data_IF_473514109853
#
_entry.id   IF_473514109853
#
_cell.length_a   1.000
_cell.length_b   1.000
_cell.length_c   1.000
_cell.angle_alpha   90.00
_cell.angle_beta   90.00
_cell.angle_gamma   90.00
#
_symmetry.space_group_name_H-M   'P 1'
#
loop_
_entity.id
_entity.type
_entity.pdbx_description
1 polymer ?
#
# COMPACT_ATOMS: atom_id res chain seq x y z
N UNK A 1 19.30 9.30 -22.55
CA UNK A 1 17.83 9.70 -22.11
C UNK A 1 17.39 8.16 -21.45
N UNK A 2 16.92 7.61 -20.13
CA UNK A 2 16.79 6.22 -20.18
C UNK A 2 15.35 6.41 -20.39
N UNK A 3 15.07 4.81 -21.10
CA UNK A 3 13.79 4.35 -21.55
C UNK A 3 13.12 4.19 -20.41
N UNK A 4 11.56 4.00 -20.25
CA UNK A 4 10.38 3.57 -19.74
C UNK A 4 9.60 2.60 -19.97
N UNK A 5 9.34 1.41 -19.51
CA UNK A 5 7.79 0.41 -19.54
C UNK A 5 7.19 0.88 -18.68
N UNK A 6 6.00 1.58 -18.80
CA UNK A 6 5.05 1.40 -18.02
C UNK A 6 3.85 0.34 -17.67
N UNK A 7 4.37 -0.44 -16.64
CA UNK A 7 3.11 -1.69 -16.66
C UNK A 7 1.86 -1.65 -15.38
N UNK A 8 0.84 -2.27 -16.29
CA UNK A 8 -0.57 -1.49 -15.67
C UNK A 8 -0.87 -3.26 -15.40
N UNK A 9 -1.58 -3.42 -14.32
CA UNK A 9 -3.00 -4.34 -14.15
C UNK A 9 -4.42 -4.02 -13.91
N UNK A 10 -4.98 -4.42 -14.59
CA UNK A 10 -6.35 -3.84 -15.05
C UNK A 10 -7.74 -5.08 -14.98
N UNK A 11 -8.71 -4.40 -14.46
CA UNK A 11 -9.94 -5.34 -14.49
C UNK A 11 -11.08 -4.40 -14.55
N UNK A 12 -11.71 -4.68 -15.40
CA UNK A 12 -13.16 -3.61 -15.55
C UNK A 12 -12.89 -2.17 -15.49
N UNK A 13 -11.57 -1.52 -15.75
CA UNK A 13 -11.44 -0.47 -15.94
C UNK A 13 -11.94 0.85 -16.81
N UNK A 14 -12.92 0.72 -18.08
CA UNK A 14 -13.47 1.17 -19.32
C UNK A 14 -13.46 3.20 -19.10
N UNK A 15 -13.91 3.23 -17.90
CA UNK A 15 -14.32 4.78 -17.05
C UNK A 15 -13.07 5.33 -16.84
N UNK A 16 -12.19 4.98 -16.47
CA UNK A 16 -10.58 5.55 -15.91
C UNK A 16 -9.36 5.00 -16.77
N UNK A 17 -9.33 4.38 -17.71
CA UNK A 17 -8.19 4.16 -18.13
C UNK A 17 -7.79 4.85 -19.41
N UNK A 18 -8.66 5.28 -20.26
CA UNK A 18 -8.21 6.43 -21.08
C UNK A 18 -7.79 7.27 -20.44
N UNK A 19 -8.09 8.11 -19.14
CA UNK A 19 -7.24 8.92 -18.44
C UNK A 19 -6.01 8.60 -17.86
N UNK A 20 -5.66 7.72 -17.54
CA UNK A 20 -4.85 7.26 -16.91
C UNK A 20 -3.62 7.14 -18.45
N UNK A 21 -4.02 6.44 -19.61
CA UNK A 21 -3.10 5.82 -20.74
C UNK A 21 -2.86 7.86 -21.16
N UNK A 22 -3.81 8.81 -21.50
CA UNK A 22 -3.50 9.84 -21.99
C UNK A 22 -2.75 10.68 -21.38
N UNK A 23 -2.38 10.20 -20.32
CA UNK A 23 -1.19 10.64 -18.97
C UNK A 23 0.42 10.25 -19.20
N UNK A 24 0.12 8.78 -19.55
CA UNK A 24 1.46 7.83 -20.11
C UNK A 24 1.99 8.19 -21.00
N UNK A 25 1.08 8.61 -22.44
CA UNK A 25 1.91 8.45 -23.54
C UNK A 25 2.48 9.96 -23.59
N UNK A 26 2.84 10.44 -22.90
CA UNK A 26 3.55 11.81 -22.62
C UNK A 26 5.03 11.90 -22.31
N UNK A 27 4.96 10.35 -21.78
CA UNK A 27 6.63 10.01 -20.56
C UNK A 27 7.17 8.60 -21.11
N UNK A 28 6.08 7.49 -21.19
CA UNK A 28 5.96 5.95 -21.57
C UNK A 28 7.04 5.99 -23.03
N UNK A 29 7.37 5.00 -22.95
CA UNK A 29 8.52 4.52 -24.32
C UNK A 29 8.20 3.13 -24.88
N UNK A 30 7.10 2.38 -24.07
CA UNK A 30 6.39 1.25 -24.24
C UNK A 30 5.51 0.94 -23.02
N UNK A 31 4.11 0.62 -23.12
CA UNK A 31 2.95 0.64 -22.50
C UNK A 31 2.58 -0.76 -22.32
N UNK A 32 2.71 -1.88 -21.02
CA UNK A 32 2.29 -3.34 -20.76
C UNK A 32 1.50 -3.42 -20.15
N UNK A 33 0.02 -3.62 -20.76
CA UNK A 33 -0.95 -4.01 -19.73
C UNK A 33 -1.30 -5.76 -19.76
N UNK A 34 -1.39 -5.88 -18.09
CA UNK A 34 -1.93 -7.14 -18.37
C UNK A 34 -3.06 -7.09 -17.71
N UNK A 35 -4.40 -7.45 -18.42
CA UNK A 35 -5.54 -7.91 -17.76
C UNK A 35 -6.00 -9.38 -17.41
N UNK A 36 -6.39 -8.61 -16.32
CA UNK A 36 -6.52 -10.18 -15.21
C UNK A 36 -8.10 -10.28 -15.31
N UNK A 37 -8.83 -9.69 -16.69
CA UNK A 37 -10.28 -10.71 -17.00
C UNK A 37 -11.36 -9.50 -17.20
N UNK A 38 -11.06 -8.48 -17.61
CA UNK A 38 -12.11 -7.58 -18.03
C UNK A 38 -13.34 -8.05 -19.02
N UNK A 39 -14.51 -7.40 -18.72
CA UNK A 39 -15.77 -8.08 -19.58
C UNK A 39 -16.10 -6.50 -19.98
N UNK A 40 -16.05 -5.62 -19.75
CA UNK A 40 -15.94 -4.40 -20.40
C UNK A 40 -15.32 -3.70 -21.95
N UNK A 41 -15.04 -2.56 -22.12
CA UNK A 41 -13.95 -1.73 -22.97
C UNK A 41 -12.68 -1.71 -22.92
N UNK A 42 -12.29 -1.91 -21.28
CA UNK A 42 -11.21 -1.74 -20.74
C UNK A 42 -9.83 -2.54 -21.99
N UNK A 43 -10.22 -3.37 -22.64
CA UNK A 43 -9.25 -4.41 -23.40
C UNK A 43 -9.27 -3.47 -24.67
N UNK A 44 -9.99 -3.20 -25.33
CA UNK A 44 -10.50 -1.89 -26.69
C UNK A 44 -9.72 -0.86 -26.52
N UNK A 45 -10.35 -0.26 -25.30
CA UNK A 45 -9.73 1.14 -25.14
C UNK A 45 -7.85 0.92 -24.83
N UNK A 46 -7.19 -0.04 -24.17
CA UNK A 46 -5.81 0.26 -24.24
C UNK A 46 -5.22 -0.37 -25.17
N UNK A 47 -5.66 -1.14 -26.39
CA UNK A 47 -5.14 -1.55 -27.92
C UNK A 47 -5.27 -0.37 -28.60
N UNK A 48 -6.49 0.58 -28.88
CA UNK A 48 -6.82 1.78 -29.31
C UNK A 48 -5.85 2.68 -29.02
N UNK A 49 -5.25 2.57 -27.85
CA UNK A 49 -4.53 3.96 -27.39
C UNK A 49 -2.94 2.88 -27.11
N UNK A 50 -2.59 2.06 -28.33
CA UNK A 50 -0.99 1.63 -28.66
C UNK A 50 -0.35 1.00 -27.21
N UNK A 51 -1.17 0.28 -26.05
CA UNK A 51 -0.98 -0.54 -25.44
C UNK A 51 -0.59 -2.30 -25.81
N UNK A 52 0.37 -2.58 -25.48
CA UNK A 52 1.00 -3.66 -25.40
C UNK A 52 -0.38 -4.47 -24.39
N UNK A 53 -1.31 -5.22 -24.52
CA UNK A 53 -2.32 -6.59 -23.83
C UNK A 53 -1.93 -7.75 -23.89
N UNK A 54 -1.74 -8.01 -22.41
CA UNK A 54 -1.83 -9.66 -22.74
C UNK A 54 -2.62 -10.03 -21.30
N UNK A 55 -3.54 -11.36 -21.52
CA UNK A 55 -4.12 -12.11 -20.93
C UNK A 55 -3.71 -12.88 -19.73
N UNK A 56 -3.48 -12.33 -18.26
CA UNK A 56 -3.27 -12.88 -17.35
C UNK A 56 -4.70 -13.58 -16.42
N UNK A 57 -4.59 -15.05 -16.30
CA UNK A 57 -5.78 -14.97 -15.92
C UNK A 57 -6.09 -15.07 -14.36
N UNK A 58 -6.64 -14.33 -13.44
CA UNK A 58 -6.91 -13.99 -11.97
C UNK A 58 -6.55 -14.93 -11.40
N UNK A 59 -5.60 -15.32 -10.48
CA UNK A 59 -5.33 -16.23 -9.39
C UNK A 59 -5.47 -15.64 -7.68
N UNK A 60 -6.05 -14.19 -7.70
CA UNK A 60 -5.78 -13.95 -6.21
C UNK A 60 -4.55 -13.48 -5.60
N UNK A 61 -3.94 -12.57 -6.82
CA UNK A 61 -2.43 -12.51 -6.54
C UNK A 61 -1.73 -11.13 -7.22
N UNK A 62 -2.46 -10.41 -6.61
CA UNK A 62 -1.68 -8.82 -7.26
C UNK A 62 -0.23 -8.72 -7.85
N UNK A 63 0.96 -9.63 -6.66
CA UNK A 63 2.22 -9.20 -6.70
C UNK A 63 2.36 -10.39 -8.37
N UNK A 64 1.68 -11.35 -8.57
CA UNK A 64 1.80 -12.16 -9.86
C UNK A 64 1.49 -11.80 -10.92
N UNK A 65 0.47 -10.85 -11.13
CA UNK A 65 -0.18 -10.24 -11.83
C UNK A 65 0.76 -9.16 -12.49
N UNK A 66 1.41 -8.08 -11.12
CA UNK A 66 2.37 -7.19 -11.40
C UNK A 66 3.65 -7.44 -11.95
N UNK A 67 4.17 -8.79 -11.50
CA UNK A 67 5.62 -9.29 -11.95
C UNK A 67 5.23 -9.75 -13.29
N UNK A 68 3.92 -10.40 -13.19
CA UNK A 68 3.86 -10.83 -15.38
C UNK A 68 3.80 -9.76 -16.21
N UNK A 69 3.29 -8.46 -15.37
CA UNK A 69 3.24 -7.50 -16.48
C UNK A 69 4.80 -6.78 -16.25
N UNK A 70 5.56 -7.18 -15.65
CA UNK A 70 7.36 -6.37 -15.32
C UNK A 70 7.67 -7.91 -16.69
N UNK A 71 7.91 -8.84 -16.33
CA UNK A 71 8.22 -10.14 -17.46
C UNK A 71 8.51 -9.31 -19.03
N UNK A 72 6.78 -8.47 -19.45
CA UNK A 72 6.67 -8.30 -20.70
C UNK A 72 6.99 -7.42 -20.94
N UNK A 73 7.97 -6.53 -20.21
CA UNK A 73 8.69 -4.95 -20.27
C UNK A 73 10.18 -5.19 -20.92
N UNK A 74 9.88 -3.95 -21.99
CA UNK A 74 11.35 -4.30 -23.07
C UNK A 74 12.21 -3.19 -22.46
N UNK A 75 12.18 -2.20 -21.52
CA UNK A 75 12.61 -1.23 -21.34
C UNK A 75 13.86 -0.68 -20.77
N UNK A 76 14.70 -0.19 -20.28
CA UNK A 76 15.87 0.19 -19.23
C UNK A 76 15.22 0.07 -17.63
N UNK A 77 14.10 0.42 -17.50
CA UNK A 77 13.22 0.63 -16.36
C UNK A 77 11.59 0.75 -16.86
N UNK A 78 11.34 -0.04 -15.65
CA UNK A 78 9.79 -0.29 -15.54
C UNK A 78 9.18 0.32 -14.42
N UNK A 79 8.00 1.19 -14.97
CA UNK A 79 7.30 1.80 -13.96
C UNK A 79 6.00 1.22 -13.64
N UNK A 80 5.65 0.93 -12.24
CA UNK A 80 4.26 0.45 -12.34
C UNK A 80 3.21 1.76 -11.97
N UNK A 81 1.89 1.87 -12.81
CA UNK A 81 0.91 2.72 -12.47
C UNK A 81 -0.87 1.72 -12.46
N UNK A 82 -1.53 2.08 -11.54
CA UNK A 82 -2.92 1.82 -11.40
C UNK A 82 -3.68 2.47 -12.24
N UNK A 83 -4.72 1.76 -12.88
CA UNK A 83 -5.69 2.20 -13.99
C UNK A 83 -5.89 3.74 -13.77
N UNK A 84 -6.47 4.21 -12.48
CA UNK A 84 -6.93 5.04 -11.98
C UNK A 84 -5.26 6.55 -11.52
N UNK A 85 -4.44 6.10 -11.67
CA UNK A 85 -3.54 6.91 -11.55
C UNK A 85 -3.18 8.08 -12.45
N UNK A 86 -3.36 9.46 -12.52
CA UNK A 86 -2.91 10.32 -13.09
C UNK A 86 -1.70 11.09 -12.53
N UNK A 87 -1.13 11.98 -13.95
CA UNK A 87 -0.03 13.28 -13.87
C UNK A 87 -0.85 14.39 -14.27
N UNK A 88 -0.50 15.46 -13.24
CA UNK A 88 -0.87 16.57 -14.00
C UNK A 88 0.20 17.14 -15.21
N UNK A 89 0.38 18.08 -15.93
CA UNK A 89 0.98 18.55 -16.64
C UNK A 89 2.56 19.16 -16.17
N UNK A 90 2.15 19.28 -15.46
CA UNK A 90 3.75 19.73 -14.70
C UNK A 90 4.46 18.46 -13.92
N UNK A 91 3.19 17.55 -13.19
CA UNK A 91 4.15 16.60 -13.20
C UNK A 91 4.76 15.52 -14.38
N UNK A 92 3.84 15.52 -15.04
CA UNK A 92 4.35 14.98 -17.07
C UNK A 92 6.05 15.52 -17.23
N UNK A 93 5.74 17.35 -17.28
CA UNK A 93 7.28 17.85 -17.38
C UNK A 93 8.47 17.82 -16.53
N UNK A 94 7.98 17.45 -15.27
CA UNK A 94 9.06 16.99 -14.46
C UNK A 94 9.54 15.48 -14.49
N UNK A 95 8.74 14.64 -14.86
CA UNK A 95 8.92 13.48 -15.12
C UNK A 95 10.04 13.38 -15.77
N UNK A 96 9.51 14.09 -17.24
CA UNK A 96 10.53 14.01 -18.23
C UNK A 96 11.95 14.60 -18.04
N UNK A 97 12.00 15.71 -17.17
CA UNK A 97 13.32 16.03 -16.74
C UNK A 97 14.08 14.97 -16.03
N UNK A 98 13.52 14.16 -15.16
CA UNK A 98 14.26 13.59 -14.54
C UNK A 98 14.05 12.09 -15.00
N UNK A 99 13.61 11.60 -16.40
CA UNK A 99 13.75 10.26 -17.12
C UNK A 99 15.40 11.24 -17.74
N UNK A 100 15.67 12.34 -18.20
CA UNK A 100 16.68 12.63 -18.92
C UNK A 100 18.02 12.43 -17.61
N UNK A 101 17.52 12.79 -16.54
CA UNK A 101 19.02 13.15 -15.52
C UNK A 101 19.23 11.73 -15.24
N UNK A 102 18.09 10.38 -15.30
CA UNK A 102 17.88 9.03 -14.66
C UNK A 102 19.41 8.45 -15.26
N UNK A 103 20.14 8.05 -14.73
CA UNK A 103 21.50 7.60 -15.44
C UNK A 103 21.11 6.07 -15.22
N UNK A 104 22.21 4.93 -15.15
CA UNK A 104 22.19 4.00 -14.75
C UNK A 104 22.66 3.47 -13.35
N UNK A 105 23.27 4.52 -12.60
CA UNK A 105 23.20 4.54 -11.36
C UNK A 105 22.18 4.26 -10.41
N UNK A 106 21.05 4.57 -10.67
CA UNK A 106 19.68 4.20 -9.81
C UNK A 106 19.07 2.76 -9.99
N UNK A 107 19.17 2.52 -9.40
CA UNK A 107 18.05 0.82 -8.88
C UNK A 107 16.57 1.44 -8.75
N UNK A 108 16.62 2.32 -8.10
CA UNK A 108 14.93 2.82 -7.86
C UNK A 108 14.79 3.97 -7.34
N UNK A 109 13.29 4.19 -8.03
CA UNK A 109 12.83 5.80 -7.88
C UNK A 109 11.61 5.77 -7.02
N UNK A 110 11.39 6.28 -5.82
CA UNK A 110 10.99 6.17 -5.30
C UNK A 110 9.88 7.95 -5.60
N UNK A 111 8.61 8.28 -6.14
CA UNK A 111 7.53 9.06 -6.44
C UNK A 111 7.02 9.50 -5.34
N UNK A 112 6.30 10.70 -5.12
CA UNK A 112 5.84 10.92 -4.29
C UNK A 112 4.42 10.89 -4.94
N UNK A 113 3.44 10.16 -3.62
CA UNK A 113 1.96 10.03 -4.35
C UNK A 113 1.09 10.17 -3.44
N UNK A 114 0.10 11.02 -3.74
CA UNK A 114 -0.98 11.60 -3.48
C UNK A 114 -2.64 10.65 -3.07
N UNK A 115 -3.04 10.56 -2.69
CA UNK A 115 -4.14 9.96 -2.36
C UNK A 115 -5.34 10.53 -1.42
N UNK A 116 -6.89 10.18 -1.71
CA UNK A 116 -7.59 11.34 -0.32
C UNK A 116 -7.25 12.45 -0.78
N UNK A 117 -8.63 13.24 -1.37
CA UNK A 117 -8.86 14.34 -1.57
C UNK A 117 -9.85 15.10 -1.08
N UNK A 118 -9.64 16.41 -0.45
CA UNK A 118 -10.57 17.19 -0.44
C UNK A 118 -11.36 17.90 -0.60
N UNK A 119 -12.68 18.55 -0.65
CA UNK A 119 -14.01 19.54 -1.53
C UNK A 119 -13.21 20.55 -2.21
N UNK A 120 -11.68 20.47 -2.06
CA UNK A 120 -10.97 21.74 -2.82
C UNK A 120 -9.84 21.34 -3.92
N UNK A 121 -9.95 19.95 -3.77
CA UNK A 121 -8.96 18.99 -4.69
C UNK A 121 -7.38 18.97 -4.22
N UNK A 122 -8.08 19.22 -2.39
CA UNK A 122 -5.77 18.69 -1.59
C UNK A 122 -6.11 17.75 -1.76
N UNK A 123 -4.64 16.96 -1.96
CA UNK A 123 -4.86 15.95 -0.93
C UNK A 123 -4.61 15.67 -0.13
N UNK A 124 -5.04 14.97 1.03
CA UNK A 124 -5.14 14.33 2.27
C UNK A 124 -4.15 13.76 2.82
N UNK A 125 -3.74 12.63 2.22
CA UNK A 125 -2.59 11.80 2.17
C UNK A 125 -1.58 12.03 1.17
N UNK A 126 -0.19 12.03 1.76
CA UNK A 126 0.61 12.37 0.45
C UNK A 126 2.25 11.27 1.09
N UNK A 127 2.99 10.42 0.26
CA UNK A 127 3.87 9.43 0.93
C UNK A 127 4.26 9.01 -0.43
N UNK A 128 5.92 8.77 -0.45
CA UNK A 128 6.57 8.14 -1.39
C UNK A 128 6.79 6.75 -1.73
N UNK A 129 6.64 6.31 -2.91
CA UNK A 129 6.25 4.97 -2.91
C UNK A 129 7.33 4.87 -4.29
N UNK A 130 7.65 3.38 -4.42
CA UNK A 130 8.49 2.77 -5.57
C UNK A 130 7.74 2.47 -6.27
N UNK A 131 8.13 3.46 -7.63
CA UNK A 131 7.31 3.86 -8.63
C UNK A 131 7.91 2.69 -10.15
N UNK A 132 9.40 3.20 -9.75
CA UNK A 132 10.85 2.73 -10.92
C UNK A 132 11.38 2.19 -10.52
N UNK A 133 11.58 1.17 -11.61
CA UNK A 133 12.75 0.18 -11.10
C UNK A 133 13.65 -0.52 -12.37
N UNK A 134 14.80 -0.80 -11.93
CA UNK A 134 15.92 -0.91 -13.33
C UNK A 134 15.29 -2.23 -13.25
N UNK A 135 14.90 -2.30 -14.76
CA UNK A 135 14.40 -3.85 -15.44
C UNK A 135 15.25 -4.69 -15.26
N UNK A 136 16.80 -4.48 -15.68
CA UNK A 136 17.78 -5.91 -15.70
C UNK A 136 18.05 -5.92 -13.58
N UNK A 137 17.81 -5.22 -12.81
CA UNK A 137 17.77 -5.30 -11.27
C UNK A 137 17.18 -6.66 -10.97
N UNK A 138 16.06 -6.87 -11.71
CA UNK A 138 15.19 -7.70 -10.89
C UNK A 138 14.46 -7.88 -10.05
N UNK A 139 14.12 -7.31 -9.80
CA UNK A 139 13.01 -6.42 -8.83
C UNK A 139 11.73 -6.93 -9.02
N UNK A 140 11.04 -7.99 -7.84
CA UNK A 140 9.89 -8.34 -7.77
C UNK A 140 9.11 -8.13 -6.84
N UNK A 141 7.26 -7.92 -6.91
CA UNK A 141 6.40 -7.32 -5.97
C UNK A 141 6.71 -8.59 -5.47
N UNK A 142 6.36 -8.98 -3.74
CA UNK A 142 5.65 -9.92 -2.99
C UNK A 142 4.40 -9.33 -2.13
N UNK A 143 4.04 -10.45 -1.82
CA UNK A 143 2.16 -10.38 -0.99
C UNK A 143 1.58 -10.52 -1.98
N UNK A 144 0.20 -10.96 -1.62
CA UNK A 144 -0.92 -11.67 -2.96
C UNK A 144 -1.57 -10.16 -2.34
N UNK A 145 -1.71 -9.71 -1.60
CA UNK A 145 -1.94 -8.37 -1.60
C UNK A 145 -1.37 -7.31 -0.94
N UNK A 146 -1.49 -6.13 -0.98
CA UNK A 146 -0.96 -4.59 -0.36
C UNK A 146 0.62 -5.18 -0.95
N UNK A 147 0.57 -5.73 -1.96
CA UNK A 147 1.95 -6.09 -2.55
C UNK A 147 3.00 -4.85 -2.33
N UNK A 148 4.62 -5.04 -2.39
CA UNK A 148 5.65 -4.06 -2.97
C UNK A 148 7.06 -4.50 -3.02
N UNK A 149 7.63 -4.22 -3.43
CA UNK A 149 8.64 -4.32 -4.12
C UNK A 149 9.67 -3.88 -2.35
N UNK A 150 10.51 -5.03 -1.88
CA UNK A 150 11.53 -4.18 -1.50
C UNK A 150 12.53 -3.28 -2.04
N UNK A 151 12.72 -2.40 -1.22
CA UNK A 151 14.06 -1.08 -1.29
C UNK A 151 15.15 -1.81 -1.03
N UNK A 152 16.28 -1.93 -2.37
CA UNK A 152 17.53 -2.06 -2.02
C UNK A 152 17.97 -1.59 -3.34
N UNK A 153 19.56 -1.51 -3.29
CA UNK A 153 20.15 -0.84 -4.35
C UNK A 153 20.35 0.62 -4.05
N UNK A 154 21.14 1.50 -5.27
CA UNK A 154 21.09 2.89 -5.16
C UNK A 154 19.32 3.38 -5.77
N UNK A 155 18.57 3.31 -3.98
CA UNK A 155 17.21 4.68 -4.48
C UNK A 155 17.59 5.98 -3.64
N UNK A 156 16.58 6.24 -5.22
CA UNK A 156 16.26 7.86 -5.13
C UNK A 156 14.69 8.65 -5.14
N UNK A 157 15.13 9.77 -4.59
CA UNK A 157 13.63 10.29 -4.79
C UNK A 157 13.48 11.57 -5.62
N UNK A 158 12.67 10.80 -6.74
CA UNK A 158 11.83 11.63 -7.74
C UNK A 158 10.88 13.06 -7.31
N UNK A 159 10.80 14.17 -8.08
CA UNK A 159 9.73 14.81 -7.65
C UNK A 159 7.97 14.90 -8.45
N UNK A 160 8.21 14.45 -9.50
CA UNK A 160 6.86 13.90 -10.48
C UNK A 160 6.11 13.01 -9.46
N UNK A 161 4.96 13.97 -9.64
CA UNK A 161 3.78 13.73 -8.44
C UNK A 161 2.75 12.78 -9.23
N UNK A 162 2.33 11.12 -8.77
CA UNK A 162 1.61 10.79 -9.09
C UNK A 162 0.39 11.52 -8.43
N UNK A 163 -1.16 11.10 -8.51
CA UNK A 163 -2.76 10.95 -8.05
C UNK A 163 -3.04 10.03 -8.25
N UNK A 164 -3.68 9.44 -6.92
CA UNK A 164 -4.82 8.03 -7.29
C UNK A 164 -6.01 9.14 -7.19
N UNK A 165 -6.74 9.01 -8.24
CA UNK A 165 -8.30 9.39 -8.96
C UNK A 165 -9.00 8.40 -8.42
N UNK A 166 -9.21 7.80 -7.85
CA UNK A 166 -10.74 6.72 -7.38
C UNK A 166 -11.33 7.28 -7.95
N UNK A 167 -12.81 6.59 -8.85
CA UNK A 167 -13.56 6.76 -8.83
C UNK A 167 -14.75 5.46 -8.69
N UNK A 168 -14.41 4.57 -8.65
CA UNK A 168 -15.16 3.07 -8.21
C UNK A 168 -15.23 3.03 -6.75
N UNK A 169 -16.37 2.52 -6.18
CA UNK A 169 -15.76 1.58 -4.56
C UNK A 169 -15.42 0.59 -4.90
N UNK A 170 -14.54 -0.12 -5.05
CA UNK A 170 -13.75 -1.58 -5.08
C UNK A 170 -14.90 -2.68 -3.86
N UNK A 171 -14.59 -3.70 -4.22
CA UNK A 171 -14.99 -4.86 -3.38
C UNK A 171 -14.30 -4.90 -1.92
N UNK A 172 -14.66 -4.52 -0.75
CA UNK A 172 -14.24 -4.22 -0.04
C UNK A 172 -13.81 -5.41 0.83
N UNK A 173 -14.07 -6.67 0.78
CA UNK A 173 -14.34 -7.95 0.69
C UNK A 173 -13.38 -8.49 0.02
N UNK A 174 -12.61 -7.89 -0.96
CA UNK A 174 -11.70 -9.02 -1.65
C UNK A 174 -10.55 -9.79 -1.16
N UNK A 175 -9.77 -8.17 -0.80
CA UNK A 175 -8.62 -8.77 0.01
C UNK A 175 -8.88 -9.23 0.79
N UNK A 176 -9.98 -9.30 2.10
CA UNK A 176 -10.39 -10.27 3.26
C UNK A 176 -10.29 -11.96 2.91
N UNK A 177 -10.82 -11.95 1.87
CA UNK A 177 -11.37 -13.12 0.82
C UNK A 177 -9.85 -13.82 0.33
N UNK A 178 -9.10 -13.33 0.02
CA UNK A 178 -7.79 -13.30 -0.60
C UNK A 178 -7.12 -14.42 0.86
N UNK A 179 -6.82 -13.18 2.01
CA UNK A 179 -5.82 -13.94 3.46
C UNK A 179 -6.84 -14.65 3.62
N UNK A 180 -8.08 -15.26 3.87
CA UNK A 180 -8.84 -16.15 4.48
C UNK A 180 -8.38 -17.50 3.26
N UNK A 181 -8.57 -17.01 2.44
CA UNK A 181 -8.14 -18.59 1.25
C UNK A 181 -6.51 -18.77 1.68
N UNK A 182 -5.50 -17.67 1.52
CA UNK A 182 -4.00 -17.83 2.40
C UNK A 182 -4.20 -18.81 3.31
N UNK A 183 -4.99 -18.53 4.39
CA UNK A 183 -5.39 -19.00 5.97
C UNK A 183 -5.83 -21.18 5.71
N UNK A 184 -6.45 -20.89 4.55
CA UNK A 184 -7.40 -22.55 4.60
C UNK A 184 -6.32 -23.31 4.11
N UNK A 185 -5.37 -22.57 3.08
CA UNK A 185 -4.57 -23.41 2.25
C UNK A 185 -3.36 -23.91 3.12
N UNK A 186 -3.33 -23.47 4.37
CA UNK A 186 -1.90 -23.44 5.41
C UNK A 186 -0.67 -22.30 4.50
N UNK A 187 -1.00 -21.47 3.87
CA UNK A 187 0.07 -20.97 3.26
C UNK A 187 0.89 -20.15 4.55
N UNK A 188 2.41 -20.20 4.33
CA UNK A 188 3.31 -19.10 4.80
C UNK A 188 2.93 -17.52 4.84
N UNK A 189 2.30 -16.86 6.18
CA UNK A 189 2.15 -15.67 6.31
C UNK A 189 3.38 -14.66 6.34
N UNK A 190 4.15 -13.87 5.47
CA UNK A 190 5.01 -12.94 5.95
C UNK A 190 4.56 -12.11 6.75
N UNK A 191 5.38 -11.55 7.01
CA UNK A 191 4.94 -10.40 8.61
C UNK A 191 4.15 -9.41 8.18
N UNK A 192 4.43 -8.72 6.53
CA UNK A 192 3.60 -7.80 5.77
C UNK A 192 2.19 -8.42 5.71
N UNK A 193 2.18 -9.92 5.69
CA UNK A 193 0.83 -10.43 5.28
C UNK A 193 -0.08 -10.61 6.57
N UNK A 194 0.63 -10.93 7.62
CA UNK A 194 0.01 -10.88 9.27
C UNK A 194 -0.33 -9.13 9.88
N UNK A 195 -0.15 -8.38 9.40
CA UNK A 195 0.15 -7.10 9.64
C UNK A 195 -1.45 -6.17 8.56
N UNK A 196 -1.26 -6.78 7.32
CA UNK A 196 -2.40 -6.18 6.73
C UNK A 196 -3.65 -7.04 6.78
N UNK A 197 -3.40 -8.62 7.47
CA UNK A 197 -4.78 -9.43 7.04
C UNK A 197 -5.71 -9.03 8.60
N UNK A 198 -4.46 -9.09 9.85
CA UNK A 198 -5.15 -8.14 10.85
C UNK A 198 -6.20 -6.71 10.65
N UNK A 199 -5.74 -5.84 9.99
CA UNK A 199 -6.10 -4.69 9.51
C UNK A 199 -7.05 -4.54 8.91
N UNK A 200 -7.91 -5.74 8.03
CA UNK A 200 -8.73 -6.04 6.76
C UNK A 200 -9.37 -6.96 7.62
N UNK A 201 -9.30 -7.74 9.01
CA UNK A 201 -10.50 -8.22 9.66
C UNK A 201 -10.56 -6.87 10.66
N UNK A 202 -10.12 -6.25 11.05
CA UNK A 202 -10.22 -4.91 11.71
C UNK A 202 -11.31 -4.14 11.20
N UNK A 203 -11.33 -3.66 9.85
CA UNK A 203 -12.16 -3.06 9.34
C UNK A 203 -13.31 -3.67 8.89
N UNK A 204 -13.57 -4.75 8.65
CA UNK A 204 -14.59 -5.56 9.02
C UNK A 204 -15.61 -5.79 10.33
N UNK A 205 -14.90 -5.17 11.72
CA UNK A 205 -15.35 -5.95 12.65
C UNK A 205 -15.44 -6.55 13.26
N UNK A 206 -14.52 -8.05 12.28
CA UNK A 206 -14.33 -9.19 12.93
C UNK A 206 -12.94 -9.26 14.01
N UNK A 207 -13.24 -8.67 14.99
CA UNK A 207 -12.30 -8.68 16.23
C UNK A 207 -11.92 -9.80 17.19
N UNK A 208 -12.18 -10.41 17.29
CA UNK A 208 -11.80 -11.58 17.60
C UNK A 208 -11.07 -12.22 16.94
N UNK A 209 -11.15 -12.59 15.87
CA UNK A 209 -9.80 -12.58 14.60
C UNK A 209 -8.22 -12.23 14.60
N UNK A 210 -9.48 -10.93 14.53
CA UNK A 210 -8.36 -9.79 14.19
C UNK A 210 -7.54 -9.22 15.41
N UNK A 211 -7.71 -9.60 16.23
CA UNK A 211 -6.91 -10.10 17.47
C UNK A 211 -5.60 -11.22 17.74
N UNK A 212 -6.41 -12.43 17.43
CA UNK A 212 -5.22 -13.28 17.10
C UNK A 212 -4.08 -12.81 15.97
N UNK A 213 -4.59 -12.89 14.83
CA UNK A 213 -3.69 -12.03 13.74
C UNK A 213 -2.33 -11.17 14.33
N UNK A 214 -3.08 -10.07 14.83
CA UNK A 214 -2.35 -9.14 15.31
C UNK A 214 -1.25 -9.43 16.23
N UNK A 215 -1.61 -10.52 17.70
CA UNK A 215 -1.21 -11.61 18.07
C UNK A 215 0.21 -11.96 17.47
N UNK A 216 -0.18 -12.77 16.76
CA UNK A 216 0.83 -13.38 15.90
C UNK A 216 1.94 -12.99 14.80
N UNK A 217 1.30 -11.59 14.57
CA UNK A 217 2.31 -10.78 14.11
C UNK A 217 3.13 -9.63 15.22
N UNK A 218 3.09 -9.50 15.91
CA UNK A 218 3.43 -8.74 17.40
C UNK A 218 4.69 -10.25 18.12
N UNK A 219 3.89 -11.12 18.14
CA UNK A 219 4.72 -12.13 18.28
C UNK A 219 6.33 -12.56 17.61
N UNK A 220 6.17 -12.53 16.31
CA UNK A 220 6.81 -12.89 14.86
C UNK A 220 7.96 -11.96 15.38
N UNK A 221 7.69 -10.26 15.55
CA UNK A 221 8.69 -9.46 15.43
C UNK A 221 9.40 -8.83 17.28
N UNK A 222 8.77 -10.36 17.86
CA UNK A 222 9.33 -9.60 19.26
C UNK A 222 10.96 -9.13 19.45
N UNK A 223 11.67 -10.25 18.77
CA UNK A 223 13.38 -10.25 18.66
C UNK A 223 13.77 -8.77 17.39
N UNK A 224 13.04 -8.58 16.61
CA UNK A 224 13.63 -7.71 15.68
C UNK A 224 12.42 -6.29 15.93
N UNK A 225 13.86 -5.06 16.74
CA UNK A 225 12.60 -4.11 17.34
C UNK A 225 12.98 -2.81 16.48
N UNK A 226 13.90 -3.09 15.40
CA UNK A 226 13.84 -2.01 14.46
C UNK A 226 12.89 -2.55 13.07
N UNK A 227 12.52 -2.93 12.58
CA UNK A 227 11.94 -3.61 11.51
C UNK A 227 10.50 -2.99 11.94
N UNK A 228 9.41 -2.78 10.90
CA UNK A 228 8.15 -2.31 10.65
C UNK A 228 7.70 -2.08 12.03
N UNK A 229 8.79 -0.74 12.64
CA UNK A 229 8.14 -0.12 14.18
C UNK A 229 6.68 0.70 13.73
N UNK A 230 6.38 1.17 13.01
CA UNK A 230 5.43 1.92 12.71
C UNK A 230 4.21 1.26 12.83
N UNK A 231 4.14 0.05 11.72
CA UNK A 231 2.98 -1.23 11.74
C UNK A 231 2.67 -1.87 12.78
N UNK A 232 4.13 -1.93 13.77
CA UNK A 232 3.93 -2.34 15.10
C UNK A 232 3.34 -1.44 16.15
N UNK A 233 3.51 -0.34 16.21
CA UNK A 233 2.91 0.49 17.12
C UNK A 233 1.48 0.71 16.43
N UNK A 234 0.58 0.74 15.49
CA UNK A 234 -0.31 1.00 14.38
C UNK A 234 -1.11 -0.65 15.35
N UNK A 235 -0.57 -2.07 15.33
CA UNK A 235 -1.00 -2.84 15.45
C UNK A 235 -1.63 -3.27 16.41
N UNK A 236 -0.58 -2.64 17.45
CA UNK A 236 -0.82 -2.92 18.96
C UNK A 236 -1.91 -2.03 19.36
N UNK A 237 -1.92 -0.81 18.53
CA UNK A 237 -2.83 0.13 18.77
C UNK A 237 -4.67 -0.62 18.65
N UNK A 238 -4.79 -0.98 17.24
CA UNK A 238 -5.70 -1.71 16.14
C UNK A 238 -5.91 -2.64 17.18
N UNK A 239 -5.33 -4.04 18.09
CA UNK A 239 -5.09 -4.80 19.25
C UNK A 239 -6.26 -4.72 20.10
N UNK A 240 -5.66 -3.36 20.46
CA UNK A 240 -6.28 -2.47 21.85
C UNK A 240 -7.98 -2.28 21.56
N UNK A 241 -8.14 -1.82 20.29
CA UNK A 241 -9.15 -1.45 19.44
C UNK A 241 -10.52 -2.46 20.13
N UNK A 242 -10.01 -3.75 19.51
CA UNK A 242 -10.08 -5.14 19.04
C UNK A 242 -10.61 -5.42 20.59
N UNK A 243 -10.04 -5.46 21.39
CA UNK A 243 -10.13 -5.97 22.65
C UNK A 243 -11.33 -5.24 23.41
N UNK A 244 -11.22 -4.10 23.39
CA UNK A 244 -12.02 -3.03 23.26
C UNK A 244 -13.29 -3.52 23.41
N UNK A 245 -13.55 -3.78 21.99
CA UNK A 245 -14.68 -4.19 21.10
C UNK A 245 -15.34 -5.60 22.17
N UNK A 246 -14.63 -6.57 22.14
CA UNK A 246 -14.37 -7.69 22.99
C UNK A 246 -14.87 -7.57 24.53
N UNK A 247 -14.82 -6.66 25.40
CA UNK A 247 -14.81 -6.10 26.36
C UNK A 247 -13.69 -6.71 27.16
N UNK A 248 -12.71 -6.75 27.02
CA UNK A 248 -11.37 -7.11 26.91
C UNK A 248 -10.66 -6.02 27.49
N UNK A 249 -10.71 -5.27 28.69
CA UNK A 249 -10.32 -3.93 28.93
C UNK A 249 -9.13 -4.37 29.80
N UNK A 250 -8.35 -5.44 30.28
CA UNK A 250 -7.32 -5.24 30.58
C UNK A 250 -6.38 -5.50 29.57
N UNK A 251 -6.65 -6.38 28.38
CA UNK A 251 -6.05 -6.99 27.27
C UNK A 251 -5.74 -5.70 26.00
N UNK A 252 -6.86 -4.64 26.41
CA UNK A 252 -6.82 -3.71 25.81
C UNK A 252 -5.51 -2.77 26.23
N UNK A 253 -5.34 -2.26 28.02
CA UNK A 253 -4.51 -2.11 28.34
C UNK A 253 -2.98 -2.14 28.01
N UNK A 254 -3.13 -3.81 28.01
CA UNK A 254 -1.70 -3.80 28.09
C UNK A 254 -1.03 -3.94 26.35
N UNK A 255 -2.20 -4.28 25.39
CA UNK A 255 -1.40 -3.71 23.97
C UNK A 255 -1.07 -2.32 24.01
N UNK A 256 -2.18 -1.30 24.42
CA UNK A 256 -1.44 0.29 23.80
C UNK A 256 -0.40 0.34 24.99
N UNK A 257 0.33 -0.49 25.88
CA UNK A 257 1.06 -0.74 26.69
C UNK A 257 2.81 -0.89 25.79
N UNK A 258 2.21 -2.22 25.50
CA UNK A 258 3.38 -3.12 24.27
C UNK A 258 3.85 -1.91 23.54
N UNK A 259 3.18 -0.50 22.64
CA UNK A 259 3.72 0.22 21.58
C UNK A 259 5.06 0.61 22.17
N UNK A 260 5.23 0.86 23.41
CA UNK A 260 6.01 1.56 23.93
C UNK A 260 7.59 0.59 24.36
N UNK A 261 7.49 -0.65 23.53
CA UNK A 261 8.48 -1.47 23.29
C UNK A 261 9.08 -1.24 21.97
N UNK A 262 8.73 -0.30 21.18
CA UNK A 262 9.11 -0.41 20.46
C UNK A 262 9.43 1.04 19.63
N UNK A 263 8.95 2.23 20.47
CA UNK A 263 9.28 3.91 20.40
C UNK A 263 9.04 4.72 21.40
N UNK A 264 9.23 5.61 21.47
CA UNK A 264 8.98 6.70 22.58
C UNK A 264 7.26 6.83 22.22
N UNK A 265 6.29 7.44 23.65
CA UNK A 265 5.17 6.91 23.67
C UNK A 265 4.97 8.06 22.61
N UNK A 266 3.61 7.53 21.77
CA UNK A 266 2.76 8.71 20.68
C UNK A 266 2.04 9.50 21.30
N UNK A 267 1.14 10.54 21.17
CA UNK A 267 0.17 11.30 21.74
C UNK A 267 -1.14 10.53 21.10
N UNK A 268 -1.30 9.65 20.23
CA UNK A 268 -2.20 9.34 19.46
C UNK A 268 -2.37 7.81 20.70
N UNK A 269 -1.18 7.16 21.21
CA UNK A 269 -1.79 6.29 22.47
C UNK A 269 -1.91 6.63 23.80
N UNK A 270 -1.34 7.95 23.79
CA UNK A 270 -1.61 8.57 24.86
C UNK A 270 -2.48 9.05 25.35
N UNK A 271 -3.40 9.55 24.45
CA UNK A 271 -4.48 9.78 24.34
C UNK A 271 -5.51 8.96 24.74
N UNK A 272 -5.56 7.32 23.93
CA UNK A 272 -6.12 5.86 24.14
C UNK A 272 -5.76 5.63 25.81
N UNK A 273 -5.08 5.92 26.18
CA UNK A 273 -4.09 5.68 27.55
C UNK A 273 -5.19 6.20 28.68
N UNK A 274 -4.97 8.08 28.34
CA UNK A 274 -6.31 9.00 28.90
C UNK A 274 -7.60 8.60 28.87
N UNK A 275 -8.28 8.29 27.90
CA UNK A 275 -9.07 7.51 28.01
C UNK A 275 -9.77 6.18 28.61
N UNK A 276 -8.95 5.65 28.50
CA UNK A 276 -8.75 4.08 29.53
C UNK A 276 -9.02 4.79 30.85
N UNK A 277 -8.33 5.47 31.47
CA UNK A 277 -8.38 5.57 32.62
C UNK A 277 -9.85 6.58 33.24
N UNK A 278 -9.74 7.42 32.36
CA UNK A 278 -10.44 8.35 32.33
C UNK A 278 -12.29 7.83 32.65
N UNK A 279 -12.62 6.55 31.52
CA UNK A 279 -13.86 5.55 31.63
C UNK A 279 -14.27 4.89 33.00
N UNK A 280 -12.92 4.99 33.25
CA UNK A 280 -12.69 4.19 34.72
C UNK A 280 -12.69 4.91 36.32
N UNK A 281 -12.82 6.76 36.18
CA UNK A 281 -12.85 7.16 37.07
C UNK A 281 -11.24 7.48 37.48
N UNK A 282 -10.28 7.07 37.07
CA UNK A 282 -9.27 6.79 37.24
C UNK A 282 -8.63 8.69 37.07
N UNK A 283 -9.09 9.53 37.59
CA UNK A 283 -8.99 10.69 37.18
C UNK A 283 -7.72 11.23 37.32
N UNK A 284 -6.81 11.04 37.91
CA UNK A 284 -5.32 11.22 38.52
C UNK A 284 -4.62 10.52 36.98
N UNK A 285 -4.29 9.26 36.78
CA UNK A 285 -3.74 8.35 35.70
C UNK A 285 -4.34 9.37 34.35
N UNK A 286 -5.51 9.52 34.33
CA UNK A 286 -6.08 9.92 33.07
C UNK A 286 -5.60 11.49 32.24
N UNK A 287 -5.22 12.11 33.48
CA UNK A 287 -4.66 13.44 33.63
C UNK A 287 -3.13 13.57 32.85
N UNK A 288 -2.66 12.31 33.76
CA UNK A 288 -0.87 12.16 33.86
C UNK A 288 -0.73 11.80 32.12
N UNK A 289 -1.82 10.78 31.13
CA UNK A 289 -1.89 10.49 29.73
C UNK A 289 -1.81 11.76 28.94
N UNK A 290 -3.11 12.46 29.43
CA UNK A 290 -3.30 13.79 28.36
C UNK A 290 -2.16 14.22 28.51
N UNK A 291 -1.25 14.77 29.35
CA UNK A 291 -0.41 15.48 29.79
C UNK A 291 0.73 15.24 28.57
N UNK A 292 1.24 13.86 28.47
CA UNK A 292 2.01 13.24 27.94
C UNK A 292 1.74 13.15 26.35
N UNK A 293 0.21 13.59 26.03
CA UNK A 293 -0.34 13.24 24.44
C UNK A 293 -0.04 14.87 23.69
N UNK A 294 1.07 16.45 25.07
CA UNK A 294 1.41 17.23 24.17
C UNK A 294 2.49 17.23 24.31
#
# INVERSE_FOLDING_TARGET
>A
MATVSVCMIVKDEESVIKRCLSCVHAFADEIIVADTGSRDQTVSICEEMGAKVFSFPWRDDFAAARNFAFDKAGKAYCMWLDADDVMSLAGREEFQNMKRELTDSADMVLLPYHTGFDEMGRPSITYYRERIMRNAAGFRFQGRVHEAVALSGSVVKGTAVIEHRKERKGDSFRNLRIYQDMERRNEEFLPRDLYYYGRELYFHERYEEAEKVFQRFLQAFLRDREGWKENKIDAARQLAVCCYGLGQEEEALLALLQSFVYDMPRGEICCDLGRHFLDRGRYREAVFWYEQAL
#
